data_IF_341121244044
#
_entry.id   IF_341121244044
#
_cell.length_a   1.000
_cell.length_b   1.000
_cell.length_c   1.000
_cell.angle_alpha   90.00
_cell.angle_beta   90.00
_cell.angle_gamma   90.00
#
_symmetry.space_group_name_H-M   'P 1'
#
loop_
_entity.id
_entity.type
_entity.pdbx_description
1 polymer ?
#
# COMPACT_ATOMS: atom_id res chain seq x y z
N UNK A 1 -14.80 12.76 9.18
CA UNK A 1 -14.12 13.37 9.17
C UNK A 1 -14.10 14.49 9.05
N UNK A 2 -13.27 15.64 10.03
CA UNK A 2 -12.92 17.17 9.54
C UNK A 2 -11.95 17.48 9.39
N UNK A 3 -12.22 18.65 8.48
CA UNK A 3 -10.74 19.22 7.94
C UNK A 3 -10.97 20.65 7.65
N UNK A 4 -9.72 21.64 8.67
CA UNK A 4 -9.90 22.72 8.44
C UNK A 4 -8.77 23.45 7.95
N UNK A 5 -8.55 24.05 7.45
CA UNK A 5 -7.33 24.76 6.11
C UNK A 5 -8.05 26.32 5.76
N UNK A 6 -6.56 26.98 6.01
CA UNK A 6 -6.94 28.40 4.69
C UNK A 6 -6.35 28.19 3.19
N UNK A 7 -6.23 26.96 2.87
CA UNK A 7 -6.38 26.76 0.98
C UNK A 7 -7.60 26.06 1.32
N UNK A 8 -8.81 26.44 0.42
CA UNK A 8 -9.40 25.82 -0.50
C UNK A 8 -9.02 24.69 -0.79
N UNK A 9 -9.97 23.64 -0.29
CA UNK A 9 -10.01 22.43 -0.26
C UNK A 9 -11.69 21.44 -0.99
N UNK A 10 -12.20 21.93 -1.17
CA UNK A 10 -13.82 22.16 -1.34
C UNK A 10 -13.46 21.41 -2.63
N UNK A 11 -14.16 19.77 -3.13
CA UNK A 11 -14.47 19.44 -4.76
C UNK A 11 -13.02 18.63 -5.32
N UNK A 12 -12.01 19.33 -3.87
CA UNK A 12 -10.72 18.76 -4.75
C UNK A 12 -10.00 17.33 -3.82
N UNK A 13 -9.72 16.24 -4.35
CA UNK A 13 -9.27 15.11 -4.36
C UNK A 13 -7.67 15.27 -3.75
N UNK A 14 -7.31 14.92 -2.44
CA UNK A 14 -5.78 15.49 -1.92
C UNK A 14 -5.84 13.34 -1.30
N UNK A 15 -4.67 12.48 -1.85
CA UNK A 15 -4.52 11.44 -1.76
C UNK A 15 -3.15 11.45 -1.05
N UNK A 16 -2.95 12.41 -0.15
CA UNK A 16 -1.39 12.88 0.44
C UNK A 16 -1.87 11.86 1.70
N UNK A 17 -1.52 11.26 2.07
CA UNK A 17 -1.38 10.15 3.35
C UNK A 17 -0.99 10.53 4.53
N UNK A 18 -2.00 10.96 5.55
CA UNK A 18 -2.17 11.79 6.96
C UNK A 18 -1.77 10.74 8.12
N UNK A 19 -2.56 9.44 7.87
CA UNK A 19 -1.99 8.92 8.81
C UNK A 19 -1.89 6.71 8.62
N UNK A 20 -1.42 6.32 8.86
CA UNK A 20 -1.12 5.08 9.01
C UNK A 20 -1.13 4.58 10.78
N UNK A 21 -2.01 3.87 10.63
CA UNK A 21 -1.93 2.36 11.97
C UNK A 21 -1.94 1.41 11.40
N UNK A 22 -1.78 0.30 12.67
CA UNK A 22 -2.16 -1.00 12.32
C UNK A 22 -1.95 -1.34 13.45
N UNK A 23 -2.86 -2.93 13.83
CA UNK A 23 -2.65 -3.65 15.14
C UNK A 23 -1.05 -4.50 15.02
N UNK A 24 -0.69 -4.56 16.17
CA UNK A 24 0.89 -4.73 16.10
C UNK A 24 0.51 -6.83 16.05
N UNK A 25 -0.64 -7.19 16.65
CA UNK A 25 -1.16 -8.45 16.10
C UNK A 25 -0.55 -9.21 14.63
N UNK A 26 -0.13 -9.89 14.21
CA UNK A 26 -0.01 -10.74 12.70
C UNK A 26 -1.31 -11.39 11.96
N UNK A 27 -1.52 -11.26 11.22
CA UNK A 27 -3.01 -12.19 10.68
C UNK A 27 -2.26 -13.59 10.35
N UNK A 28 -2.84 -14.49 10.40
CA UNK A 28 -2.92 -15.87 10.15
C UNK A 28 -3.17 -16.15 8.78
N UNK A 29 -2.68 -17.22 8.16
CA UNK A 29 -2.32 -17.29 6.47
C UNK A 29 -1.90 -16.58 5.78
N UNK A 30 -0.95 -15.65 5.77
CA UNK A 30 -0.77 -13.84 5.38
C UNK A 30 -0.94 -14.16 3.72
N UNK A 31 -0.57 -14.93 3.03
CA UNK A 31 -0.99 -15.19 1.62
C UNK A 31 -2.32 -14.75 1.11
N UNK A 32 -3.34 -15.31 1.97
CA UNK A 32 -4.53 -15.80 1.96
C UNK A 32 -5.43 -14.56 2.03
N UNK A 33 -4.70 -14.10 3.72
CA UNK A 33 -5.15 -12.86 3.75
C UNK A 33 -5.06 -11.53 3.19
N UNK A 34 -3.35 -11.19 2.49
CA UNK A 34 -3.22 -9.99 2.36
C UNK A 34 -3.57 -10.23 0.77
N UNK A 35 -4.16 -11.15 -0.09
CA UNK A 35 -5.16 -11.06 -1.38
C UNK A 35 -6.64 -10.70 -0.67
N UNK A 36 -6.90 -11.63 0.24
CA UNK A 36 -8.42 -10.75 0.58
C UNK A 36 -8.70 -9.66 1.04
N UNK A 37 -7.27 -8.87 1.75
CA UNK A 37 -7.91 -7.59 2.45
C UNK A 37 -8.11 -6.59 0.51
N UNK A 38 -6.92 -6.86 -0.10
CA UNK A 38 -6.85 -6.30 -1.06
C UNK A 38 -7.75 -6.31 -2.22
N UNK A 39 -8.63 -7.44 -2.36
CA UNK A 39 -10.08 -7.89 -3.06
C UNK A 39 -10.91 -7.34 -2.00
N UNK A 40 -11.18 -6.86 -1.14
CA UNK A 40 -12.50 -6.74 -0.04
C UNK A 40 -12.61 -4.99 -0.23
N UNK A 41 -11.19 -4.49 0.42
CA UNK A 41 -10.99 -2.38 -0.27
C UNK A 41 -11.31 -2.48 -1.12
N UNK A 42 -10.43 -2.96 -2.22
CA UNK A 42 -10.56 -2.26 -3.62
C UNK A 42 -12.06 -2.38 -4.05
N UNK A 43 -13.14 -4.01 -4.05
CA UNK A 43 -14.25 -3.28 -4.26
C UNK A 43 -15.25 -2.70 -3.57
N UNK A 44 -14.48 -2.73 -2.32
CA UNK A 44 -15.64 -1.32 -1.05
C UNK A 44 -15.46 0.05 -2.10
N UNK A 45 -14.13 0.21 -2.20
CA UNK A 45 -13.46 1.53 -3.64
C UNK A 45 -14.48 1.83 -4.68
N UNK A 46 -14.93 1.15 -5.31
CA UNK A 46 -15.70 1.02 -6.11
C UNK A 46 -17.05 1.57 -6.01
N UNK A 47 -17.62 0.16 -4.90
CA UNK A 47 -18.96 0.34 -4.25
C UNK A 47 -19.24 1.91 -3.43
N UNK A 48 -18.06 2.38 -2.94
CA UNK A 48 -18.32 4.06 -2.41
C UNK A 48 -18.08 5.14 -3.28
N UNK A 49 -17.67 4.71 -4.76
CA UNK A 49 -17.43 5.83 -5.56
C UNK A 49 -18.83 5.84 -6.25
N UNK A 50 -19.86 4.97 -6.07
CA UNK A 50 -21.54 4.63 -6.59
C UNK A 50 -22.37 4.97 -5.51
N UNK A 51 -22.05 4.91 -3.81
CA UNK A 51 -22.91 5.14 -3.03
C UNK A 51 -22.73 6.56 -2.51
N UNK A 52 -24.22 7.30 -2.64
CA UNK A 52 -24.51 8.59 -2.10
C UNK A 52 -24.16 9.17 -0.98
N UNK A 53 -23.76 8.34 0.03
CA UNK A 53 -22.89 8.39 1.41
C UNK A 53 -21.45 9.05 0.99
N UNK A 54 -20.88 8.42 -0.08
CA UNK A 54 -19.33 8.31 -0.45
C UNK A 54 -18.74 7.12 0.22
N UNK A 55 -19.25 6.02 0.77
CA UNK A 55 -19.05 5.23 1.73
C UNK A 55 -19.15 3.58 1.46
N UNK A 56 -18.66 2.98 1.71
CA UNK A 56 -18.85 1.31 1.61
C UNK A 56 -18.31 0.27 2.76
N UNK A 57 -19.17 -0.56 3.32
CA UNK A 57 -18.65 -1.60 4.40
C UNK A 57 -19.28 -2.81 3.53
N UNK A 58 -18.16 -3.85 4.01
CA UNK A 58 -18.25 -5.19 4.14
C UNK A 58 -17.27 -5.93 4.44
N UNK A 59 -17.47 -7.51 4.45
CA UNK A 59 -16.37 -8.45 4.70
C UNK A 59 -16.42 -9.99 3.16
N UNK A 60 -15.63 -10.81 3.77
CA UNK A 60 -14.96 -12.09 3.20
C UNK A 60 -14.16 -12.75 4.49
N UNK A 61 -15.09 -14.03 3.91
CA UNK A 61 -14.40 -15.08 5.03
C UNK A 61 -13.28 -15.16 4.05
N UNK A 62 -12.03 -15.82 5.61
CA UNK A 62 -10.76 -15.96 5.34
C UNK A 62 -10.84 -17.35 5.61
N UNK A 63 -11.13 -18.19 6.45
CA UNK A 63 -11.08 -19.47 6.84
C UNK A 63 -12.14 -19.89 7.72
N UNK A 64 -12.94 -20.70 7.44
CA UNK A 64 -14.20 -21.07 8.48
C UNK A 64 -15.31 -20.28 8.75
N UNK A 65 -14.76 -20.05 10.22
CA UNK A 65 -15.58 -18.73 10.36
C UNK A 65 -14.52 -17.23 10.59
N UNK A 66 -13.83 -17.15 10.46
CA UNK A 66 -13.10 -16.02 10.51
C UNK A 66 -13.37 -15.12 9.61
N UNK A 67 -13.69 -13.98 9.48
CA UNK A 67 -13.81 -12.68 8.41
C UNK A 67 -12.73 -11.43 8.71
N UNK A 68 -12.79 -10.95 7.71
CA UNK A 68 -12.15 -9.72 7.32
C UNK A 68 -13.08 -9.12 7.14
N UNK A 69 -13.47 -7.50 7.76
CA UNK A 69 -14.13 -6.78 7.38
C UNK A 69 -13.24 -5.30 6.99
N UNK A 70 -14.01 -4.82 6.05
CA UNK A 70 -13.52 -3.18 5.91
C UNK A 70 -14.41 -2.38 5.60
N UNK A 71 -14.46 -0.99 5.67
CA UNK A 71 -14.84 0.34 5.56
C UNK A 71 -14.20 1.15 4.82
N UNK A 72 -14.45 1.52 3.77
CA UNK A 72 -13.85 3.14 2.92
C UNK A 72 -15.50 3.93 3.29
N UNK A 73 -14.47 5.22 3.19
CA UNK A 73 -15.20 6.39 2.82
C UNK A 73 -14.46 7.51 2.56
N UNK A 74 -15.25 8.37 1.97
CA UNK A 74 -14.89 9.77 1.27
C UNK A 74 -15.55 10.81 1.64
N UNK A 75 -14.86 12.16 1.90
CA UNK A 75 -15.20 13.12 2.41
C UNK A 75 -16.43 13.46 1.35
N UNK A 76 -17.89 14.17 1.69
CA UNK A 76 -18.86 14.24 0.31
C UNK A 76 -18.99 15.42 -0.40
N UNK A 77 -17.85 16.09 -0.16
CA UNK A 77 -17.49 17.26 -1.11
C UNK A 77 -16.85 16.75 -2.73
N UNK A 78 -16.60 15.73 -2.62
CA UNK A 78 -16.02 15.45 -4.08
C UNK A 78 -16.78 14.27 -4.67
N UNK A 79 -16.83 14.21 -6.22
CA UNK A 79 -17.78 13.40 -6.81
C UNK A 79 -16.89 11.89 -6.65
N UNK A 80 -18.02 10.71 -7.49
CA UNK A 80 -17.77 9.72 -6.93
C UNK A 80 -16.11 8.75 -7.50
N UNK A 81 -16.04 9.31 -8.80
CA UNK A 81 -14.86 8.84 -9.50
C UNK A 81 -13.71 9.57 -8.92
N UNK A 82 -13.33 10.59 -7.97
CA UNK A 82 -12.69 11.22 -7.27
C UNK A 82 -12.66 10.16 -6.01
N UNK A 83 -13.78 9.83 -5.44
CA UNK A 83 -14.05 8.74 -4.36
C UNK A 83 -13.06 7.95 -4.86
N UNK A 84 -13.44 6.82 -5.71
CA UNK A 84 -12.69 5.68 -5.74
C UNK A 84 -11.29 5.91 -6.25
N UNK A 85 -10.82 7.41 -7.09
CA UNK A 85 -9.62 7.40 -6.97
C UNK A 85 -8.76 7.55 -5.83
N UNK A 86 -8.64 8.27 -5.29
CA UNK A 86 -8.49 8.55 -3.97
C UNK A 86 -8.07 6.95 -2.90
N UNK A 87 -9.71 6.37 -2.73
CA UNK A 87 -9.81 4.89 -2.02
C UNK A 87 -8.46 4.09 -2.78
N UNK A 88 -8.61 4.30 -4.18
CA UNK A 88 -7.24 3.72 -4.77
C UNK A 88 -5.94 3.20 -4.55
N UNK A 89 -5.89 4.87 -4.83
CA UNK A 89 -4.49 5.32 -4.36
C UNK A 89 -4.22 5.10 -2.84
N UNK A 90 -5.09 4.98 -2.00
CA UNK A 90 -4.63 4.24 -0.43
C UNK A 90 -4.37 3.11 -0.37
N UNK A 91 -5.20 2.23 -1.08
CA UNK A 91 -4.54 1.09 -1.53
C UNK A 91 -3.48 0.54 -1.52
N UNK A 92 -3.07 1.34 -2.51
CA UNK A 92 -1.50 1.30 -2.82
C UNK A 92 -0.62 1.38 -2.23
N UNK A 93 -0.77 2.23 -1.09
CA UNK A 93 0.00 1.98 -0.07
C UNK A 93 -0.51 0.80 1.71
N UNK A 94 -1.06 0.44 1.44
CA UNK A 94 -1.14 -0.75 2.45
C UNK A 94 -0.12 -1.87 2.41
N UNK A 95 0.74 -2.48 1.40
CA UNK A 95 1.73 -3.25 1.49
C UNK A 95 3.06 -2.47 2.07
N UNK A 96 3.22 -1.44 2.03
CA UNK A 96 4.07 -0.52 2.58
C UNK A 96 3.80 -0.18 3.87
N UNK A 97 2.72 -0.46 4.59
CA UNK A 97 1.92 0.26 5.61
C UNK A 97 1.29 -1.26 7.01
N UNK A 98 0.93 -2.06 6.44
CA UNK A 98 -0.06 -2.83 7.27
C UNK A 98 -0.65 -3.85 6.50
N UNK A 99 0.42 -4.66 5.65
CA UNK A 99 0.00 -5.94 4.74
C UNK A 99 0.30 -6.68 6.02
N UNK A 100 -0.52 -8.09 5.95
CA UNK A 100 -0.15 -8.96 6.79
C UNK A 100 -0.63 -8.87 8.30
N UNK A 101 -0.86 -7.35 8.78
CA UNK A 101 -1.27 -7.25 10.25
C UNK A 101 -2.78 -7.36 10.26
N UNK A 102 -3.43 -7.94 11.85
CA UNK A 102 -4.22 -8.27 12.06
C UNK A 102 -6.12 -6.79 12.08
N UNK A 103 -5.49 -5.81 11.89
CA UNK A 103 -6.20 -4.73 11.54
C UNK A 103 -5.17 -3.56 11.07
N UNK A 104 -5.79 -3.08 10.19
CA UNK A 104 -4.78 -1.63 9.18
C UNK A 104 -5.93 -0.77 9.09
N UNK A 105 -5.23 0.70 9.03
CA UNK A 105 -5.98 1.95 9.03
C UNK A 105 -4.99 2.77 8.57
N UNK A 106 -5.55 3.60 7.13
CA UNK A 106 -4.94 4.55 6.22
C UNK A 106 -5.98 5.37 5.90
N UNK A 107 -5.76 6.84 6.15
CA UNK A 107 -6.76 8.26 6.04
C UNK A 107 -5.35 9.14 5.46
N UNK A 108 -6.45 9.70 4.58
CA UNK A 108 -5.82 10.79 3.55
C UNK A 108 -6.81 12.20 3.97
N UNK A 109 -6.68 13.33 4.02
CA UNK A 109 -7.48 14.32 4.08
C UNK A 109 -8.48 14.47 3.13
N UNK A 110 -9.36 13.55 2.38
CA UNK A 110 -10.26 13.31 1.55
C UNK A 110 -11.01 11.63 1.85
N UNK A 111 -10.20 10.33 1.72
CA UNK A 111 -10.95 9.36 2.51
C UNK A 111 -10.32 8.24 2.88
N UNK A 112 -10.70 7.53 3.62
CA UNK A 112 -10.06 6.59 4.71
C UNK A 112 -10.13 4.99 4.11
N UNK A 113 -9.39 3.96 4.57
CA UNK A 113 -9.33 2.73 4.08
C UNK A 113 -9.33 1.82 5.60
N UNK A 114 -10.10 1.24 6.24
CA UNK A 114 -10.25 0.26 7.69
C UNK A 114 -10.26 -0.69 7.32
N UNK A 115 -9.44 -2.06 7.58
CA UNK A 115 -9.50 -3.24 7.63
C UNK A 115 -9.18 -3.91 8.61
N UNK A 116 -9.96 -5.06 9.60
CA UNK A 116 -10.00 -5.64 11.02
C UNK A 116 -10.60 -6.94 10.75
N UNK A 117 -9.97 -8.25 11.27
CA UNK A 117 -11.01 -9.37 11.73
C UNK A 117 -11.57 -9.25 13.10
N UNK A 118 -11.90 -8.45 13.44
CA UNK A 118 -12.30 -7.78 14.69
C UNK A 118 -13.66 -6.54 14.13
N UNK A 119 -14.93 -7.09 14.19
CA UNK A 119 -15.64 -6.22 14.02
C UNK A 119 -15.59 -4.78 14.58
N UNK A 120 -14.83 -3.41 14.13
CA UNK A 120 -14.76 -2.10 15.06
C UNK A 120 -16.33 -1.33 15.19
N UNK A 121 -17.09 -1.12 14.08
CA UNK A 121 -18.09 -0.46 13.90
C UNK A 121 -19.56 -1.64 14.26
N UNK A 122 -20.75 -0.99 14.37
CA UNK A 122 -21.88 -2.29 14.18
C UNK A 122 -22.36 -1.77 12.79
N UNK A 123 -22.02 -1.25 12.24
CA UNK A 123 -22.76 -1.50 10.74
C UNK A 123 -21.82 -2.05 9.95
N UNK A 124 -20.68 -2.62 10.11
CA UNK A 124 -19.77 -3.89 9.51
C UNK A 124 -20.33 -4.85 10.30
N UNK A 125 -21.55 -5.20 11.18
CA UNK A 125 -21.98 -6.42 11.93
C UNK A 125 -23.80 -6.66 11.21
N UNK A 126 -24.37 -5.06 11.30
CA UNK A 126 -25.65 -5.03 10.94
C UNK A 126 -25.69 -5.06 9.19
N UNK A 127 -25.08 -4.54 8.41
CA UNK A 127 -25.18 -4.54 7.13
C UNK A 127 -23.74 -4.90 6.02
N UNK A 128 -23.09 -5.58 6.44
CA UNK A 128 -21.79 -5.49 5.22
C UNK A 128 -21.98 -6.22 4.14
N UNK A 129 -21.89 -5.77 2.76
CA UNK A 129 -21.46 -6.69 1.27
C UNK A 129 -20.72 -7.80 1.67
N UNK A 130 -21.24 -8.76 1.51
CA UNK A 130 -20.39 -10.25 1.30
C UNK A 130 -19.77 -9.66 0.35
N UNK A 131 -18.44 -9.90 0.15
CA UNK A 131 -17.62 -9.99 -0.77
C UNK A 131 -16.84 -11.19 -0.93
N UNK A 132 -17.89 -11.98 -2.11
CA UNK A 132 -17.27 -13.20 -2.39
C UNK A 132 -15.98 -12.92 -3.39
N UNK A 133 -14.48 -13.33 -2.67
CA UNK A 133 -13.42 -13.29 -3.04
C UNK A 133 -12.86 -14.40 -3.94
N UNK A 134 -13.86 -16.09 -3.60
CA UNK A 134 -13.15 -17.23 -4.38
C UNK A 134 -13.77 -17.44 -6.12
N UNK A 135 -12.82 -16.86 -6.84
CA UNK A 135 -12.96 -17.04 -7.88
C UNK A 135 -11.64 -17.44 -8.56
N UNK A 136 -11.54 -18.79 -8.61
CA UNK A 136 -10.63 -19.49 -9.54
C UNK A 136 -11.48 -20.75 -9.95
N UNK A 137 -12.55 -20.38 -10.56
CA UNK A 137 -13.44 -21.57 -11.08
C UNK A 137 -14.02 -20.33 -12.37
N UNK A 138 -14.69 -21.62 -12.96
CA UNK A 138 -15.20 -21.29 -14.51
C UNK A 138 -16.40 -20.27 -14.79
N UNK A 139 -16.59 -19.86 -15.78
CA UNK A 139 -17.54 -19.25 -15.87
C UNK A 139 -18.84 -19.72 -15.90
N UNK A 140 -20.31 -19.56 -16.14
CA UNK A 140 -21.29 -19.95 -16.10
C UNK A 140 -21.24 -20.36 -17.63
N UNK A 141 -22.04 -21.70 -17.88
CA UNK A 141 -21.99 -21.68 -19.52
C UNK A 141 -23.55 -20.87 -19.59
N UNK A 142 -23.49 -19.92 -20.58
CA UNK A 142 -24.36 -19.29 -21.10
C UNK A 142 -25.05 -20.14 -22.46
N UNK A 143 -26.15 -20.70 -22.28
CA UNK A 143 -26.69 -21.55 -23.07
C UNK A 143 -27.29 -20.80 -24.73
N UNK A 144 -27.29 -21.30 -26.03
CA UNK A 144 -26.81 -20.83 -27.27
C UNK A 144 -28.41 -20.40 -27.22
N UNK A 145 -28.47 -19.07 -28.51
CA UNK A 145 -28.81 -19.49 -30.11
C UNK A 145 -28.59 -18.05 -30.53
N UNK A 146 -27.92 -17.86 -31.73
CA UNK A 146 -28.52 -17.70 -32.97
C UNK A 146 -29.73 -16.63 -33.27
N UNK A 147 -29.25 -15.63 -34.53
CA UNK A 147 -28.27 -15.39 -35.35
C UNK A 147 -28.81 -13.94 -36.33
N UNK A 148 -28.63 -13.66 -36.92
CA UNK A 148 -26.91 -13.47 -37.77
C UNK A 148 -26.12 -12.27 -37.21
N UNK A 149 -25.35 -11.79 -38.44
CA UNK A 149 -24.95 -11.69 -39.56
C UNK A 149 -24.18 -10.32 -40.05
N UNK A 150 -22.63 -10.28 -40.95
CA UNK A 150 -22.35 -9.23 -41.02
C UNK A 150 -21.11 -9.55 -41.15
N UNK A 151 -20.07 -9.73 -42.61
CA UNK A 151 -19.02 -9.97 -42.81
C UNK A 151 -17.54 -9.10 -42.70
N UNK A 152 -16.68 -8.69 -42.13
CA UNK A 152 -15.57 -8.55 -43.53
C UNK A 152 -14.22 -9.36 -42.88
N UNK A 153 -13.35 -10.13 -43.87
CA UNK A 153 -12.77 -10.90 -43.58
C UNK A 153 -11.09 -10.98 -43.96
N UNK A 154 -10.13 -10.44 -42.66
CA UNK A 154 -9.50 -11.94 -43.26
C UNK A 154 -7.96 -11.15 -44.24
N UNK A 155 -6.94 -10.76 -43.21
CA UNK A 155 -5.56 -11.29 -43.57
C UNK A 155 -4.55 -10.99 -42.37
N UNK A 156 -3.94 -11.49 -41.67
CA UNK A 156 -2.77 -12.26 -41.88
C UNK A 156 -1.57 -12.33 -41.85
N UNK A 157 -0.57 -12.99 -41.19
CA UNK A 157 0.45 -12.48 -40.93
C UNK A 157 1.27 -12.06 -39.52
N UNK A 158 1.30 -13.22 -38.61
CA UNK A 158 2.31 -13.10 -37.43
C UNK A 158 3.82 -13.15 -37.64
N UNK A 159 4.04 -12.96 -37.81
CA UNK A 159 5.89 -12.68 -37.72
C UNK A 159 6.57 -11.98 -36.31
N UNK A 160 6.78 -13.49 -35.90
CA UNK A 160 7.80 -14.23 -35.00
C UNK A 160 8.95 -13.03 -34.60
N UNK A 161 9.24 -12.15 -33.60
CA UNK A 161 10.77 -11.32 -33.33
C UNK A 161 11.20 -12.21 -32.61
N UNK A 162 11.67 -12.96 -32.90
CA UNK A 162 13.20 -13.01 -31.86
C UNK A 162 13.83 -12.33 -31.43
N UNK A 163 13.99 -11.56 -30.14
CA UNK A 163 14.33 -10.45 -29.84
C UNK A 163 15.80 -11.61 -29.25
N UNK A 164 17.15 -11.63 -29.88
CA UNK A 164 18.04 -12.14 -29.07
C UNK A 164 18.98 -11.06 -28.16
N UNK A 165 18.75 -11.91 -27.01
CA UNK A 165 19.33 -11.21 -25.98
C UNK A 165 20.89 -11.55 -26.00
N UNK A 166 21.59 -10.13 -26.40
CA UNK A 166 23.28 -10.17 -26.42
C UNK A 166 23.52 -10.03 -25.03
N UNK A 167 24.56 -11.14 -24.70
CA UNK A 167 25.08 -10.85 -23.38
C UNK A 167 26.31 -10.41 -23.34
N UNK A 168 26.62 -9.23 -23.48
CA UNK A 168 27.82 -8.14 -23.56
C UNK A 168 28.34 -8.38 -22.22
N UNK A 169 29.34 -8.94 -21.63
CA UNK A 169 30.07 -9.44 -20.84
C UNK A 169 31.50 -8.17 -21.10
N UNK A 170 30.96 -7.27 -21.08
CA UNK A 170 32.20 -5.80 -20.61
C UNK A 170 32.64 -5.35 -19.15
N UNK A 171 34.35 -5.82 -19.59
CA UNK A 171 35.06 -6.17 -18.42
C UNK A 171 35.31 -4.17 -17.92
N UNK A 172 34.83 -3.95 -16.91
CA UNK A 172 35.30 -2.44 -16.37
C UNK A 172 35.76 -2.43 -14.77
N UNK A 173 36.28 -3.78 -14.99
CA UNK A 173 36.31 -3.85 -12.99
C UNK A 173 37.96 -3.22 -12.81
N UNK A 174 38.70 -1.92 -13.08
CA UNK A 174 39.69 -2.05 -12.60
C UNK A 174 39.88 -0.38 -11.96
N UNK A 175 39.05 0.57 -12.59
CA UNK A 175 39.17 2.36 -12.31
C UNK A 175 37.89 2.16 -11.18
N UNK A 176 37.10 1.90 -10.87
CA UNK A 176 36.27 1.69 -9.72
C UNK A 176 36.67 1.51 -8.21
N UNK A 177 37.52 0.49 -8.09
CA UNK A 177 38.29 -0.05 -6.86
C UNK A 177 39.56 0.67 -6.76
N UNK A 178 40.14 1.17 -7.47
CA UNK A 178 40.94 2.46 -6.84
C UNK A 178 40.68 3.70 -6.16
N UNK A 179 39.34 4.08 -6.95
CA UNK A 179 38.67 5.01 -6.61
C UNK A 179 38.00 5.10 -5.03
N UNK A 180 37.42 3.84 -4.88
CA UNK A 180 36.55 3.32 -3.40
C UNK A 180 37.99 3.40 -2.45
N UNK A 181 39.14 2.15 -2.83
CA UNK A 181 40.11 2.58 -1.66
C UNK A 181 40.65 3.78 -1.53
N UNK A 182 41.32 4.82 -2.23
CA UNK A 182 41.43 5.93 -2.07
C UNK A 182 40.69 6.65 -1.30
N UNK A 183 39.24 6.59 -1.88
CA UNK A 183 38.01 7.76 -0.50
C UNK A 183 38.02 6.80 0.74
N UNK A 184 38.19 5.23 1.11
CA UNK A 184 38.30 4.78 2.41
C UNK A 184 39.29 4.87 3.39
N UNK A 185 40.57 5.27 2.41
CA UNK A 185 41.94 5.79 3.04
C UNK A 185 41.80 7.01 3.36
N UNK A 186 41.12 7.93 2.58
CA UNK A 186 41.29 9.69 2.91
C UNK A 186 39.98 10.19 4.07
N UNK A 187 39.14 9.02 4.13
CA UNK A 187 37.97 8.71 5.46
C UNK A 187 38.63 8.88 6.43
N UNK A 188 39.59 7.66 6.63
CA UNK A 188 40.27 6.82 7.92
C UNK A 188 41.24 7.83 7.86
N UNK A 189 41.81 8.42 7.04
CA UNK A 189 42.96 9.52 7.72
C UNK A 189 42.24 10.63 8.24
N UNK A 190 41.20 11.08 7.68
CA UNK A 190 40.31 12.15 8.56
C UNK A 190 40.03 11.93 10.13
N UNK A 191 39.53 10.99 9.97
CA UNK A 191 39.22 10.25 11.12
C UNK A 191 40.23 10.10 12.11
N UNK A 192 41.63 9.94 11.89
CA UNK A 192 42.35 9.45 12.89
C UNK A 192 43.37 10.60 12.91
N UNK A 193 42.99 11.65 12.11
CA UNK A 193 43.36 12.97 12.64
C UNK A 193 42.71 13.80 13.95
N UNK A 194 41.51 13.48 13.81
CA UNK A 194 40.29 14.02 14.97
C UNK A 194 40.34 13.57 16.19
N UNK A 195 40.96 12.18 16.12
CA UNK A 195 41.30 11.36 17.76
C UNK A 195 42.80 12.80 18.79
N UNK A 196 43.66 12.29 18.10
CA UNK A 196 44.71 13.47 18.53
C UNK A 196 44.41 14.50 19.23
N UNK A 197 43.45 15.16 19.42
CA UNK A 197 42.67 16.12 20.09
C UNK A 197 42.46 15.79 21.54
N UNK A 198 41.68 15.08 21.74
CA UNK A 198 40.59 14.63 23.12
C UNK A 198 41.57 13.76 24.43
N UNK A 199 42.94 13.44 24.12
CA UNK A 199 43.93 13.97 25.20
C UNK A 199 44.63 14.67 25.63
N UNK A 200 43.93 15.28 26.82
CA UNK A 200 44.76 15.96 27.38
C UNK A 200 43.79 16.62 28.99
N UNK A 201 43.79 16.13 29.92
CA UNK A 201 42.95 16.77 31.20
C UNK A 201 43.50 16.14 32.09
N UNK A 202 44.78 16.17 33.04
CA UNK A 202 45.24 15.35 33.94
C UNK A 202 44.66 16.01 35.12
N UNK A 203 44.66 15.59 36.38
CA UNK A 203 44.79 15.77 37.25
C UNK A 203 44.51 16.68 38.60
N UNK A 204 43.69 17.00 39.46
CA UNK A 204 43.93 18.12 40.46
C UNK A 204 42.69 17.73 41.53
N UNK A 205 42.77 16.87 42.26
CA UNK A 205 42.56 17.69 44.33
C UNK A 205 41.48 18.43 44.68
N UNK A 206 40.34 18.06 45.31
CA UNK A 206 40.00 18.28 46.85
C UNK A 206 38.59 18.02 47.83
N UNK A 207 38.50 17.95 48.44
CA UNK A 207 37.83 17.68 49.36
C UNK A 207 36.54 18.94 49.71
N UNK A 208 35.57 19.11 49.69
CA UNK A 208 34.32 19.48 51.09
C UNK A 208 33.52 18.80 51.21
N UNK A 209 33.14 18.34 52.83
CA UNK A 209 32.12 17.96 53.36
C UNK A 209 31.17 18.44 53.64
N UNK A 210 30.04 18.18 54.31
CA UNK A 210 28.40 18.15 54.46
C UNK A 210 27.50 18.49 53.42
N UNK A 211 26.14 18.21 53.37
CA UNK A 211 25.47 17.83 54.90
C UNK A 211 24.69 16.65 54.57
#
# INVERSE_FOLDING_TARGET
MLRYSPINFVNQSDTSIALRIYDTRNAPNESSYNLKVNLLIKNLSYAAGVSDNRSAVGRTTLIESLNIYGYVDCTRDINGGDCTSCLLAAVDSIPSCCLGKWAGWIATPTCNIQFSMDPIHEDWINNPQEIDTVILSPAPKVGPTTDEGGLCGGRGGGKERRVGVGVGVGVGVGVSFVGIVGMVGLIWWRWRGREGRMGRKDDGETNLDTF
#
